data_IF_675010011946
#
_entry.id   IF_675010011946
#
_cell.length_a   1.000
_cell.length_b   1.000
_cell.length_c   1.000
_cell.angle_alpha   90.00
_cell.angle_beta   90.00
_cell.angle_gamma   90.00
#
_symmetry.space_group_name_H-M   'P 1'
#
loop_
_entity.id
_entity.type
_entity.pdbx_description
1 polymer ?
#
# COMPACT_ATOMS: atom_id res chain seq x y z
N UNK A 1 11.93 -5.88 10.07
CA UNK A 1 11.66 -4.15 10.16
C UNK A 1 13.13 -3.97 10.65
N UNK A 2 13.54 -2.79 10.11
CA UNK A 2 14.07 -2.28 10.37
C UNK A 2 13.72 -0.47 11.32
N UNK A 3 14.23 -0.72 12.43
CA UNK A 3 14.01 0.35 13.41
C UNK A 3 13.89 1.75 13.01
N UNK A 4 15.47 2.05 12.56
CA UNK A 4 15.61 3.34 11.59
C UNK A 4 14.53 3.44 10.64
N UNK A 5 13.79 2.80 9.74
CA UNK A 5 13.17 3.19 8.84
C UNK A 5 11.74 3.53 9.41
N UNK A 6 11.11 2.76 10.24
CA UNK A 6 10.62 2.85 10.72
C UNK A 6 10.18 4.40 11.90
N UNK A 7 11.28 5.02 12.07
CA UNK A 7 11.31 6.37 12.89
C UNK A 7 11.03 7.74 11.97
N UNK A 8 11.69 7.21 10.64
CA UNK A 8 11.51 8.10 9.60
C UNK A 8 10.37 8.12 9.35
N UNK A 9 9.44 7.02 8.98
CA UNK A 9 7.90 7.16 8.56
C UNK A 9 7.24 7.78 9.84
N UNK A 10 7.32 7.50 10.87
CA UNK A 10 7.07 7.82 12.06
C UNK A 10 6.78 9.54 12.07
N UNK A 11 7.89 10.13 12.35
CA UNK A 11 8.54 11.56 12.28
C UNK A 11 8.64 12.22 11.23
N UNK A 12 8.46 12.16 10.17
CA UNK A 12 8.60 12.92 8.84
C UNK A 12 7.48 12.80 8.34
N UNK A 13 7.32 13.93 7.18
CA UNK A 13 6.76 13.97 6.27
C UNK A 13 6.79 13.27 5.02
N UNK A 14 5.81 13.92 4.20
CA UNK A 14 6.08 12.86 2.54
C UNK A 14 7.33 12.92 1.78
N UNK A 15 8.00 14.77 1.83
CA UNK A 15 9.00 15.27 1.47
C UNK A 15 10.43 14.53 2.01
N UNK A 16 10.44 14.10 3.34
CA UNK A 16 11.60 13.51 3.81
C UNK A 16 12.09 12.10 3.72
N UNK A 17 10.73 11.35 2.95
CA UNK A 17 10.79 10.14 2.72
C UNK A 17 11.11 9.80 0.98
N UNK A 18 10.77 11.50 -0.26
CA UNK A 18 11.58 11.68 -1.06
C UNK A 18 13.21 11.66 -0.91
N UNK A 19 13.27 12.83 -0.05
CA UNK A 19 14.57 12.52 0.55
C UNK A 19 15.27 11.45 0.76
N UNK A 20 15.30 10.60 1.79
CA UNK A 20 15.25 9.81 2.04
C UNK A 20 15.71 8.58 0.48
N UNK A 21 14.90 8.37 -0.50
CA UNK A 21 15.24 7.10 -1.24
C UNK A 21 16.29 8.03 -2.05
N UNK A 22 16.00 8.94 -2.53
CA UNK A 22 16.95 9.99 -3.41
C UNK A 22 18.21 9.37 -2.64
N UNK A 23 18.68 9.38 -1.38
CA UNK A 23 20.32 9.36 -0.47
C UNK A 23 20.13 7.53 -0.75
N UNK A 24 19.22 6.94 -0.80
CA UNK A 24 19.15 5.35 -0.43
C UNK A 24 18.72 4.81 -2.38
N UNK A 25 19.24 5.19 -3.03
CA UNK A 25 18.72 4.39 -4.09
C UNK A 25 18.82 3.15 -4.53
N UNK A 26 19.82 1.93 -3.57
CA UNK A 26 19.90 0.81 -3.60
C UNK A 26 18.82 0.42 -2.24
N UNK A 27 18.75 1.25 -1.52
CA UNK A 27 17.94 0.67 -0.21
C UNK A 27 16.19 -0.01 -0.29
N UNK A 28 16.15 -1.25 -0.08
CA UNK A 28 14.77 -1.06 0.04
C UNK A 28 14.29 -0.81 1.46
N UNK A 29 13.16 0.04 1.75
CA UNK A 29 12.47 0.47 3.07
C UNK A 29 11.95 -0.49 3.85
N UNK A 30 12.64 -1.30 4.56
CA UNK A 30 11.78 -2.23 5.88
C UNK A 30 11.18 -1.83 7.13
N UNK A 31 10.00 -2.15 6.44
CA UNK A 31 8.95 -2.07 7.38
C UNK A 31 8.01 -3.47 7.34
N UNK A 32 9.19 -4.24 7.10
CA UNK A 32 8.05 -5.98 7.53
C UNK A 32 7.08 -6.13 9.04
N UNK A 33 6.03 -6.14 8.98
CA UNK A 33 5.59 -6.43 10.52
C UNK A 33 5.23 -4.93 11.21
N UNK A 34 5.75 -3.55 10.30
CA UNK A 34 5.07 -2.49 11.16
C UNK A 34 3.74 -2.38 11.59
N UNK A 35 3.29 -1.47 12.48
CA UNK A 35 1.90 -1.16 13.07
C UNK A 35 1.88 0.14 13.07
N UNK A 36 0.72 0.87 12.02
CA UNK A 36 0.27 2.12 11.74
C UNK A 36 -0.92 2.29 12.05
N UNK A 37 -1.61 3.41 13.31
CA UNK A 37 -2.71 3.36 13.74
C UNK A 37 -3.42 4.61 13.60
N UNK A 38 -3.85 4.85 12.77
CA UNK A 38 -4.77 6.58 12.54
C UNK A 38 -3.49 7.84 12.29
N UNK A 39 -3.03 7.25 11.03
CA UNK A 39 -1.51 7.82 10.35
C UNK A 39 -2.10 8.86 9.29
N UNK A 40 -1.67 9.99 8.88
CA UNK A 40 -1.21 10.35 7.19
C UNK A 40 -0.47 9.84 6.99
N UNK A 41 -0.63 9.16 5.69
CA UNK A 41 0.47 9.11 4.91
C UNK A 41 -0.07 9.55 3.31
N UNK A 42 -0.47 10.36 2.97
CA UNK A 42 -1.11 11.14 2.18
C UNK A 42 -0.08 11.44 1.40
N UNK A 43 0.23 11.46 -0.11
CA UNK A 43 1.51 11.68 -0.74
C UNK A 43 2.45 11.13 -0.63
N UNK A 44 2.43 10.16 0.56
CA UNK A 44 3.78 9.43 0.82
C UNK A 44 4.25 8.71 -0.57
N UNK A 45 5.89 8.38 -0.29
CA UNK A 45 6.02 7.33 -1.53
C UNK A 45 6.82 6.40 -1.03
N UNK A 46 5.85 5.56 -0.70
CA UNK A 46 6.60 3.73 -0.34
C UNK A 46 7.02 3.11 -1.49
N UNK A 47 7.47 3.43 -2.15
CA UNK A 47 8.35 2.60 -3.70
C UNK A 47 9.39 2.06 -3.14
N UNK A 48 9.43 0.63 -3.59
CA UNK A 48 10.51 -0.40 -3.04
C UNK A 48 10.14 -0.83 -1.65
N UNK A 49 9.43 -0.28 -0.81
CA UNK A 49 9.22 -1.35 0.48
C UNK A 49 8.79 -2.36 0.45
N UNK A 50 9.52 -3.00 1.95
CA UNK A 50 9.20 -4.09 2.64
C UNK A 50 7.90 -3.75 3.28
N UNK A 51 6.92 -3.83 3.31
CA UNK A 51 5.71 -3.76 3.89
C UNK A 51 5.15 -5.21 4.18
N UNK A 52 5.64 -6.47 4.13
CA UNK A 52 5.21 -7.81 4.73
C UNK A 52 4.52 -8.09 6.07
N UNK A 53 3.03 -8.53 6.28
CA UNK A 53 2.78 -8.70 7.75
C UNK A 53 2.86 -6.92 7.79
N UNK A 54 2.59 -6.16 7.24
CA UNK A 54 2.78 -4.64 7.95
C UNK A 54 1.19 -4.56 8.19
N UNK A 55 0.42 -3.53 9.16
CA UNK A 55 -0.55 -3.17 9.75
C UNK A 55 -1.04 -1.75 9.71
N UNK A 56 -2.42 -1.49 8.58
CA UNK A 56 -2.30 -0.38 8.34
C UNK A 56 -4.03 -0.38 9.07
N UNK A 57 -4.13 0.83 10.29
CA UNK A 57 -5.79 0.80 10.46
C UNK A 57 -5.77 1.96 10.78
N UNK A 58 -7.45 2.34 9.90
CA UNK A 58 -8.09 4.19 10.00
C UNK A 58 -6.49 5.07 9.63
N UNK A 59 -5.70 4.47 8.70
CA UNK A 59 -5.02 5.61 7.72
C UNK A 59 -5.25 6.21 7.15
N UNK A 60 -4.78 7.23 6.27
CA UNK A 60 -4.65 8.26 5.69
C UNK A 60 -3.88 7.88 4.31
N UNK A 61 -3.96 7.23 2.79
CA UNK A 61 -2.91 7.14 1.86
C UNK A 61 -3.66 7.48 0.70
N UNK A 62 -4.14 8.94 0.68
CA UNK A 62 -4.83 9.18 -0.52
C UNK A 62 -3.43 9.69 -1.29
N UNK A 63 -3.43 9.96 -2.44
CA UNK A 63 -2.42 10.02 -3.53
C UNK A 63 -0.87 9.18 -3.43
N UNK A 64 -1.05 8.82 -2.32
CA UNK A 64 -0.02 7.76 -1.99
C UNK A 64 0.94 6.75 -3.17
N UNK A 65 2.44 6.38 -3.26
CA UNK A 65 2.48 5.68 -4.16
C UNK A 65 3.40 4.59 -3.87
N UNK A 66 3.04 3.56 -4.69
CA UNK A 66 3.57 2.00 -3.87
C UNK A 66 3.94 1.66 -5.17
N UNK A 67 5.07 1.33 -5.96
CA UNK A 67 5.76 0.81 -6.57
C UNK A 67 6.22 0.12 -6.31
N UNK A 68 6.41 -1.30 -6.67
CA UNK A 68 7.30 -2.41 -6.44
C UNK A 68 7.15 -2.72 -5.38
N UNK A 69 6.04 -2.30 -4.36
CA UNK A 69 5.66 -2.76 -2.99
C UNK A 69 5.39 -4.10 -2.96
N UNK A 70 6.32 -4.41 -1.39
CA UNK A 70 5.91 -5.61 -0.98
C UNK A 70 4.76 -6.24 0.17
N UNK A 71 3.48 -6.24 0.11
CA UNK A 71 2.51 -6.27 0.88
C UNK A 71 1.86 -7.78 1.21
N UNK A 72 2.96 -8.60 0.89
CA UNK A 72 2.58 -10.07 1.65
C UNK A 72 1.75 -10.22 2.84
N UNK A 73 0.49 -10.74 2.69
CA UNK A 73 -0.13 -11.54 4.05
C UNK A 73 0.13 -9.89 5.23
N UNK A 74 0.13 -8.70 4.67
CA UNK A 74 -0.53 -7.35 5.50
C UNK A 74 -1.86 -7.52 5.91
N UNK A 75 -2.37 -6.35 6.48
CA UNK A 75 -3.58 -5.98 6.84
C UNK A 75 -4.03 -4.98 7.28
N UNK A 76 -4.56 -4.28 5.87
CA UNK A 76 -5.63 -3.20 5.59
C UNK A 76 -6.89 -2.65 6.25
N UNK A 77 -7.20 -1.88 7.02
CA UNK A 77 -8.46 -2.22 7.56
C UNK A 77 -8.92 -0.13 7.91
N UNK A 78 -10.52 0.26 6.96
CA UNK A 78 -10.43 1.18 7.41
C UNK A 78 -9.49 2.16 6.84
N UNK A 79 -9.42 2.27 5.50
CA UNK A 79 -8.27 2.89 4.40
C UNK A 79 -8.89 3.94 3.43
N UNK A 80 -8.51 5.03 3.68
CA UNK A 80 -8.37 6.14 2.43
C UNK A 80 -7.89 5.68 1.48
N UNK A 81 -7.34 5.21 0.73
CA UNK A 81 -6.43 4.96 -0.88
C UNK A 81 -6.90 5.57 -2.12
N UNK A 82 -7.20 7.08 -2.13
CA UNK A 82 -8.05 7.69 -2.61
C UNK A 82 -6.97 8.21 -4.35
N UNK A 83 -7.23 7.60 -5.63
CA UNK A 83 -5.90 8.03 -6.36
C UNK A 83 -4.38 7.46 -5.79
N UNK A 84 -4.55 6.51 -4.93
CA UNK A 84 -3.39 6.15 -5.33
C UNK A 84 -2.75 5.64 -6.22
N UNK A 85 -1.53 5.27 -6.61
CA UNK A 85 -0.40 4.23 -7.40
C UNK A 85 0.14 2.87 -6.87
N UNK A 86 -0.10 1.98 -7.47
CA UNK A 86 -0.04 0.69 -7.48
C UNK A 86 1.21 0.17 -9.01
N UNK A 87 2.20 0.23 -8.34
CA UNK A 87 2.60 -0.44 -9.75
C UNK A 87 3.22 -1.47 -9.16
N UNK A 88 3.21 -2.98 -10.08
CA UNK A 88 3.87 -3.94 -10.04
C UNK A 88 3.95 -4.32 -7.75
N UNK A 89 2.94 -4.08 -7.74
CA UNK A 89 2.78 -3.99 -6.25
C UNK A 89 2.67 -5.65 -5.61
N UNK A 90 3.14 -6.64 -4.73
CA UNK A 90 2.38 -7.77 -4.85
C UNK A 90 1.39 -7.56 -2.89
N UNK A 91 0.44 -8.05 -3.14
CA UNK A 91 -0.67 -8.38 -2.46
C UNK A 91 -0.93 -9.70 -2.12
N UNK A 92 -0.01 -10.68 -2.69
CA UNK A 92 -0.29 -11.91 -2.10
C UNK A 92 -0.79 -12.13 -0.55
N UNK A 93 -2.18 -12.60 -0.43
CA UNK A 93 -2.44 -13.20 1.02
C UNK A 93 -3.09 -12.12 1.93
N UNK A 94 -2.82 -10.80 0.85
CA UNK A 94 -3.67 -9.49 1.91
C UNK A 94 -4.56 -9.91 2.64
N UNK A 95 -4.93 -9.26 3.59
CA UNK A 95 -6.67 -8.68 3.82
C UNK A 95 -6.70 -7.25 3.91
N UNK A 96 -7.76 -6.84 2.96
CA UNK A 96 -8.46 -5.67 2.48
C UNK A 96 -9.76 -5.61 3.27
N UNK A 97 -10.46 -5.04 4.24
CA UNK A 97 -11.49 -4.20 4.77
C UNK A 97 -11.74 -3.13 4.82
N UNK A 98 -13.08 -2.44 4.07
CA UNK A 98 -13.51 -0.98 4.06
C UNK A 98 -12.42 -0.21 3.61
N UNK A 99 -12.02 -0.19 2.19
CA UNK A 99 -10.86 0.31 1.72
C UNK A 99 -11.34 0.64 0.56
N UNK A 100 -10.85 2.15 0.51
CA UNK A 100 -11.33 3.06 -0.95
C UNK A 100 -10.51 3.48 -1.29
N UNK A 101 -10.62 3.00 -2.61
CA UNK A 101 -10.06 2.84 -3.83
C UNK A 101 -9.99 3.75 -4.31
N UNK A 102 -11.22 4.62 -5.10
CA UNK A 102 -11.20 5.98 -5.35
C UNK A 102 -10.60 6.11 -6.56
N UNK A 103 -10.44 6.33 -7.98
CA UNK A 103 -9.72 6.69 -8.34
C UNK A 103 -8.04 6.18 -8.62
N UNK A 104 -7.86 5.44 -7.70
CA UNK A 104 -6.70 4.88 -7.64
C UNK A 104 -6.10 4.13 -8.89
N UNK A 105 -4.95 3.97 -9.06
CA UNK A 105 -4.42 2.68 -10.30
C UNK A 105 -3.86 1.60 -10.17
N UNK A 106 -3.71 0.84 -10.59
CA UNK A 106 -3.68 -0.85 -10.48
C UNK A 106 -2.74 -1.25 -11.86
N UNK A 107 -1.26 -1.43 -11.72
CA UNK A 107 -0.86 -1.95 -12.99
C UNK A 107 0.21 -2.93 -12.55
N UNK A 108 -0.04 -4.53 -13.09
CA UNK A 108 0.60 -5.59 -12.75
C UNK A 108 0.85 -5.39 -11.72
N UNK A 109 -0.58 -5.71 -10.62
CA UNK A 109 -0.77 -5.70 -8.89
C UNK A 109 -1.13 -7.12 -9.24
N UNK A 110 -0.44 -7.86 -7.99
CA UNK A 110 -1.02 -9.09 -7.82
C UNK A 110 -2.26 -9.21 -6.31
N UNK A 111 -3.13 -9.39 -6.46
CA UNK A 111 -4.11 -9.86 -4.95
C UNK A 111 -4.37 -11.39 -5.12
N UNK A 112 -3.68 -12.27 -5.49
CA UNK A 112 -4.05 -13.85 -5.27
C UNK A 112 -3.79 -14.18 -3.67
N UNK A 113 -4.98 -14.85 -3.33
CA UNK A 113 -5.58 -15.30 -2.01
C UNK A 113 -5.44 -13.80 -0.97
N UNK A 114 -5.85 -12.61 -1.61
CA UNK A 114 -6.39 -11.54 -1.05
C UNK A 114 -7.82 -12.13 -0.27
N UNK A 115 -8.07 -11.39 0.77
CA UNK A 115 -9.33 -11.24 1.46
C UNK A 115 -9.61 -10.34 0.96
N UNK A 116 -11.06 -10.02 0.77
CA UNK A 116 -11.42 -8.83 0.17
C UNK A 116 -13.08 -8.68 0.70
N UNK A 117 -12.86 -7.14 1.32
CA UNK A 117 -14.33 -7.12 2.39
C UNK A 117 -14.83 -5.65 2.19
N UNK A 118 -15.68 -5.20 1.32
CA UNK A 118 -16.48 -3.58 1.87
C UNK A 118 -14.95 -2.93 0.60
N UNK A 119 -14.82 -2.93 -0.43
CA UNK A 119 -13.67 -2.03 -1.05
C UNK A 119 -14.97 -1.30 -2.10
N UNK A 120 -14.13 0.22 -2.13
CA UNK A 120 -14.51 0.65 -3.54
C UNK A 120 -13.57 0.72 -4.51
N UNK A 121 -13.98 0.72 -6.03
CA UNK A 121 -13.33 0.85 -6.63
C UNK A 121 -13.74 1.69 -7.94
N UNK A 122 -14.16 2.80 -7.76
CA UNK A 122 -14.74 3.36 -8.57
C UNK A 122 -13.69 4.21 -9.01
N UNK A 123 -14.24 3.95 -10.57
CA UNK A 123 -13.08 4.85 -10.95
C UNK A 123 -11.50 4.81 -11.28
N UNK A 124 -11.11 3.30 -10.44
CA UNK A 124 -10.11 2.76 -10.45
C UNK A 124 -9.71 1.85 -11.89
N UNK A 125 -8.38 2.89 -12.28
CA UNK A 125 -8.15 1.91 -13.49
C UNK A 125 -7.28 0.82 -13.02
N UNK A 126 -7.26 -0.39 -13.58
CA UNK A 126 -7.07 -1.85 -13.52
C UNK A 126 -6.40 -2.16 -14.78
N UNK A 127 -5.67 -2.51 -14.74
CA UNK A 127 -4.81 -3.34 -15.92
C UNK A 127 -3.50 -4.47 -15.52
N UNK A 128 -3.84 -5.31 -15.99
CA UNK A 128 -2.94 -6.89 -15.36
C UNK A 128 -3.31 -7.10 -13.92
N UNK A 129 -4.06 -7.03 -13.49
CA UNK A 129 -4.29 -7.09 -11.98
C UNK A 129 -4.94 -8.64 -11.99
N UNK A 130 -4.02 -9.53 -11.21
CA UNK A 130 -4.16 -10.73 -10.64
C UNK A 130 -5.16 -10.55 -9.61
N UNK A 131 -6.57 -11.19 -9.56
CA UNK A 131 -7.53 -11.29 -8.62
C UNK A 131 -7.77 -12.26 -7.63
N UNK A 132 -8.08 -12.63 -6.19
CA UNK A 132 -8.46 -13.72 -6.13
C UNK A 132 -9.42 -14.47 -6.57
N UNK A 133 -9.55 -15.96 -6.76
CA UNK A 133 -10.51 -16.91 -8.01
C UNK A 133 -12.14 -16.52 -7.68
N UNK A 134 -12.22 -15.88 -6.13
CA UNK A 134 -13.31 -15.52 -5.56
C UNK A 134 -14.00 -14.27 -5.87
N UNK A 135 -13.20 -13.68 -6.06
CA UNK A 135 -13.19 -11.78 -6.00
C UNK A 135 -13.74 -11.50 -8.08
N UNK A 136 -14.90 -11.20 -7.47
CA UNK A 136 -15.92 -10.46 -8.51
C UNK A 136 -15.94 -9.04 -8.50
N UNK A 137 -14.68 -8.33 -9.86
CA UNK A 137 -14.44 -6.68 -10.10
C UNK A 137 -15.50 -5.63 -10.81
N UNK A 138 -15.99 -6.91 -11.80
CA UNK A 138 -16.60 -6.12 -13.33
C UNK A 138 -17.85 -5.75 -13.22
N UNK A 139 -18.76 -5.54 -11.70
CA UNK A 139 -19.51 -5.31 -11.47
C UNK A 139 -19.89 -3.89 -10.90
#
# INVERSE_FOLDING_TARGET
>A
MNKNHLEIILTSNFRDLEDWHNQNQYQELDLRSAVFLNKDFSKFDFSRSLLDHAMFVNCNLDETIFNSVKFRNAFLENISAKKSIFNRTNFFNITLKNVDFSGAKFYRCVLTDAKIENINLKSTALYKVSWPSDFNHLA
#
